data_IF_832017435688
#
_entry.id   IF_832017435688
#
_cell.length_a   1.000
_cell.length_b   1.000
_cell.length_c   1.000
_cell.angle_alpha   90.00
_cell.angle_beta   90.00
_cell.angle_gamma   90.00
#
_symmetry.space_group_name_H-M   'P 1'
#
loop_
_entity.id
_entity.type
_entity.pdbx_description
1 polymer ?
#
# COMPACT_ATOMS: atom_id res chain seq x y z
N UNK A 1 38.49 16.89 28.87
CA UNK A 1 37.61 18.13 27.73
C UNK A 1 35.99 17.55 27.89
N UNK A 2 35.88 16.22 28.27
CA UNK A 2 33.85 16.03 28.16
C UNK A 2 33.93 16.15 29.46
N UNK A 3 34.66 15.30 30.85
CA UNK A 3 34.10 15.94 31.84
C UNK A 3 33.91 17.15 32.55
N UNK A 4 34.29 18.21 32.19
CA UNK A 4 34.06 19.35 32.35
C UNK A 4 32.62 20.25 31.45
N UNK A 5 32.54 19.30 30.56
CA UNK A 5 30.92 19.81 29.93
C UNK A 5 29.78 19.15 30.80
N UNK A 6 29.84 17.83 31.15
CA UNK A 6 28.96 17.11 31.74
C UNK A 6 28.85 18.17 33.09
N UNK A 7 29.66 18.67 33.96
CA UNK A 7 29.59 19.14 35.63
C UNK A 7 28.98 20.73 35.58
N UNK A 8 28.68 21.66 34.01
CA UNK A 8 28.49 22.68 34.20
C UNK A 8 26.82 22.73 33.29
N UNK A 9 26.46 21.51 32.78
CA UNK A 9 25.25 20.98 32.16
C UNK A 9 23.94 21.33 32.94
N UNK A 10 24.03 21.05 34.33
CA UNK A 10 22.91 21.29 34.97
C UNK A 10 23.04 22.69 35.56
N UNK A 11 23.77 23.54 34.98
CA UNK A 11 23.93 24.59 35.67
C UNK A 11 23.23 25.92 34.10
N UNK A 12 23.30 25.47 33.00
CA UNK A 12 22.70 25.80 31.69
C UNK A 12 21.33 26.03 31.47
N UNK A 13 20.96 26.32 30.81
CA UNK A 13 19.29 26.80 30.00
C UNK A 13 19.46 25.84 28.31
N UNK A 14 18.24 24.86 28.00
CA UNK A 14 17.97 24.58 26.94
C UNK A 14 15.72 25.16 26.19
N UNK A 15 16.46 25.73 25.08
CA UNK A 15 15.09 26.25 24.84
C UNK A 15 13.76 26.91 25.98
N UNK A 16 14.51 27.66 26.86
CA UNK A 16 13.83 28.42 27.82
C UNK A 16 13.33 27.62 29.67
N UNK A 17 13.68 26.19 29.38
CA UNK A 17 13.82 25.48 30.19
C UNK A 17 15.19 25.27 31.19
N UNK A 18 15.17 24.81 32.58
CA UNK A 18 16.35 25.13 33.26
C UNK A 18 16.66 23.20 32.73
N UNK A 19 18.32 23.10 32.64
CA UNK A 19 18.63 21.69 32.50
C UNK A 19 18.70 20.61 33.50
N UNK A 20 18.35 21.26 34.70
CA UNK A 20 17.81 20.63 35.88
C UNK A 20 16.14 20.25 35.94
N UNK A 21 15.82 20.75 35.26
CA UNK A 21 14.01 20.45 34.94
C UNK A 21 13.98 19.63 33.99
N UNK A 22 14.42 19.37 32.76
CA UNK A 22 14.37 18.81 32.01
C UNK A 22 15.23 17.20 32.23
N UNK A 23 16.31 17.56 33.25
CA UNK A 23 17.10 15.57 33.66
C UNK A 23 16.13 15.48 34.73
N UNK A 24 15.51 16.24 35.33
CA UNK A 24 14.08 15.65 36.50
C UNK A 24 12.66 15.14 35.21
N UNK A 25 12.54 15.60 34.63
CA UNK A 25 11.40 15.65 33.54
C UNK A 25 11.69 13.89 32.96
N UNK A 26 12.80 13.89 32.32
CA UNK A 26 13.99 12.78 31.56
C UNK A 26 13.85 11.47 33.08
N UNK A 27 14.31 11.70 33.50
CA UNK A 27 13.96 10.48 34.92
C UNK A 27 12.91 10.39 35.10
N UNK A 28 11.83 10.62 35.18
CA UNK A 28 10.60 10.75 35.54
C UNK A 28 9.95 9.81 34.19
N UNK A 29 10.32 9.81 32.90
CA UNK A 29 9.94 9.13 31.92
C UNK A 29 10.57 8.30 32.14
N UNK A 30 12.09 8.42 32.13
CA UNK A 30 12.53 6.83 31.98
C UNK A 30 12.07 5.90 33.04
N UNK A 31 11.72 6.23 34.14
CA UNK A 31 11.49 5.45 35.52
C UNK A 31 9.84 4.92 34.83
N UNK A 32 9.31 6.03 34.32
CA UNK A 32 7.74 5.06 33.75
C UNK A 32 7.99 3.93 32.65
N UNK A 33 8.78 4.30 31.50
CA UNK A 33 8.99 3.44 30.84
C UNK A 33 9.58 2.01 31.07
N UNK A 34 10.20 2.18 32.27
CA UNK A 34 11.26 0.77 32.98
C UNK A 34 9.93 0.29 33.58
N UNK A 35 9.36 1.12 34.02
CA UNK A 35 8.18 0.24 34.83
C UNK A 35 6.97 -0.37 34.22
N UNK A 36 6.94 -0.01 32.78
CA UNK A 36 5.83 -0.35 31.75
C UNK A 36 5.95 -2.00 31.40
N UNK A 37 5.28 -2.87 31.91
CA UNK A 37 5.49 -3.84 31.16
C UNK A 37 5.25 -4.53 29.30
N UNK A 38 4.59 -3.05 28.83
CA UNK A 38 3.97 -3.20 27.28
C UNK A 38 5.28 -2.77 26.36
N UNK A 39 6.40 -2.24 27.37
CA UNK A 39 7.55 -2.42 26.58
C UNK A 39 8.90 -2.95 26.55
N UNK A 40 8.75 -3.94 27.15
CA UNK A 40 9.50 -5.44 27.86
C UNK A 40 10.10 -5.55 26.45
N UNK A 41 9.30 -5.67 25.54
CA UNK A 41 10.29 -6.30 24.80
C UNK A 41 11.40 -5.37 23.36
N UNK A 42 11.44 -4.05 24.27
CA UNK A 42 12.45 -2.72 23.58
C UNK A 42 13.15 -3.42 24.59
N UNK A 43 13.43 -3.69 25.71
CA UNK A 43 14.79 -3.60 26.79
C UNK A 43 16.15 -4.27 26.16
N UNK A 44 16.51 -4.99 24.60
CA UNK A 44 17.12 -5.26 23.67
C UNK A 44 17.63 -3.76 23.85
N UNK A 45 16.77 -2.73 23.27
CA UNK A 45 17.25 -1.37 23.26
C UNK A 45 17.62 -0.49 23.62
N UNK A 46 16.79 -0.62 24.99
CA UNK A 46 17.04 0.55 26.03
C UNK A 46 17.15 -0.43 27.26
N UNK A 47 18.15 -0.35 27.99
CA UNK A 47 18.08 -0.85 29.48
C UNK A 47 18.70 0.22 30.53
N UNK A 48 18.27 0.24 31.97
CA UNK A 48 18.63 1.05 32.20
C UNK A 48 19.47 0.76 33.44
N UNK A 49 19.68 -0.72 33.80
CA UNK A 49 20.53 -1.42 34.63
C UNK A 49 22.06 -0.55 34.65
N UNK A 50 22.76 -0.13 34.09
CA UNK A 50 24.17 0.48 34.14
C UNK A 50 23.76 1.59 34.86
N UNK A 51 23.17 2.02 34.69
CA UNK A 51 22.35 3.79 34.89
C UNK A 51 22.09 3.01 36.57
N UNK A 52 21.18 2.49 36.75
CA UNK A 52 20.35 2.08 38.02
C UNK A 52 21.47 1.50 39.16
N UNK A 53 22.83 0.72 38.68
CA UNK A 53 24.05 0.27 38.82
C UNK A 53 24.78 1.47 39.54
N UNK A 54 24.90 2.66 38.48
CA UNK A 54 25.71 3.37 38.35
C UNK A 54 25.29 4.73 39.81
N UNK A 55 23.97 5.14 39.62
CA UNK A 55 23.57 6.03 40.18
C UNK A 55 22.52 5.54 41.58
N UNK A 56 21.63 6.67 42.55
CA UNK A 56 20.84 6.83 43.09
C UNK A 56 19.21 7.32 42.61
N UNK A 57 19.28 7.10 41.24
CA UNK A 57 17.65 7.65 40.52
C UNK A 57 16.86 6.44 41.27
N UNK A 58 16.82 6.09 41.25
CA UNK A 58 15.52 4.87 41.78
C UNK A 58 15.12 5.69 43.04
N UNK A 59 15.96 5.91 44.29
CA UNK A 59 15.33 6.50 45.58
C UNK A 59 14.97 7.90 45.22
N UNK A 60 15.90 9.18 44.30
CA UNK A 60 15.31 10.02 43.90
C UNK A 60 13.99 10.08 43.37
N UNK A 61 13.50 9.15 42.42
CA UNK A 61 12.01 9.26 41.94
C UNK A 61 11.04 9.08 42.98
N UNK A 62 11.74 7.82 44.25
CA UNK A 62 10.34 7.48 44.91
C UNK A 62 10.70 8.79 46.27
N UNK A 63 11.48 9.92 45.99
CA UNK A 63 10.94 11.23 46.94
C UNK A 63 10.61 12.04 46.11
N UNK A 64 10.64 12.14 44.53
CA UNK A 64 10.03 12.72 43.98
C UNK A 64 8.28 12.51 43.79
N UNK A 65 8.08 11.12 43.85
CA UNK A 65 6.66 10.48 44.53
C UNK A 65 6.28 11.34 45.42
N UNK A 66 6.71 10.90 46.80
CA UNK A 66 6.60 11.45 47.78
C UNK A 66 6.14 12.93 47.88
N UNK A 67 6.90 14.06 47.24
CA UNK A 67 6.58 15.45 46.69
C UNK A 67 5.60 15.30 46.14
N UNK A 68 4.86 15.32 45.54
CA UNK A 68 4.12 15.24 44.35
C UNK A 68 2.72 14.54 44.88
N UNK A 69 2.94 13.91 45.96
CA UNK A 69 1.54 13.42 46.62
C UNK A 69 1.45 14.67 47.58
N UNK A 70 1.98 15.38 48.03
CA UNK A 70 1.99 16.45 48.72
C UNK A 70 1.12 18.04 48.02
N UNK A 71 1.15 17.75 46.34
CA UNK A 71 0.97 18.72 45.47
C UNK A 71 -0.27 18.58 44.95
N UNK A 72 -1.19 19.75 44.97
CA UNK A 72 -2.31 19.65 44.10
C UNK A 72 -2.58 18.75 43.19
N UNK A 73 -3.66 18.03 43.16
CA UNK A 73 -4.23 17.20 41.71
C UNK A 73 -3.79 17.55 40.62
N UNK A 74 -3.52 16.64 39.28
CA UNK A 74 -3.51 17.54 37.79
C UNK A 74 -4.99 17.73 37.72
N UNK A 75 -5.13 18.77 36.91
CA UNK A 75 -6.39 19.71 36.78
C UNK A 75 -7.54 18.64 35.76
N UNK A 76 -8.51 18.53 36.16
CA UNK A 76 -9.22 17.64 35.30
C UNK A 76 -9.15 16.38 35.46
N UNK A 77 -8.62 15.50 36.17
CA UNK A 77 -7.92 13.83 36.36
C UNK A 77 -8.13 13.77 37.81
N UNK A 78 -7.75 14.76 38.79
CA UNK A 78 -8.34 14.56 39.99
C UNK A 78 -7.34 13.36 40.54
N UNK A 79 -5.99 12.67 40.51
CA UNK A 79 -5.49 12.30 40.64
C UNK A 79 -3.85 13.14 40.82
N UNK A 80 -2.76 12.76 41.57
CA UNK A 80 -1.35 13.10 41.53
C UNK A 80 -0.53 12.68 40.43
N UNK A 81 0.38 13.41 40.08
CA UNK A 81 1.66 13.48 38.47
C UNK A 81 1.75 12.08 38.12
N UNK A 82 2.19 11.17 38.88
CA UNK A 82 2.56 10.03 39.14
C UNK A 82 1.37 9.02 38.98
N UNK A 83 0.22 9.40 39.72
CA UNK A 83 -1.10 8.32 39.87
C UNK A 83 -1.65 8.68 38.33
N UNK A 84 -1.12 9.87 37.40
CA UNK A 84 -1.69 10.13 36.54
C UNK A 84 -0.97 9.67 35.39
N UNK A 85 0.09 9.59 35.14
CA UNK A 85 1.08 9.05 34.26
C UNK A 85 0.89 7.55 34.44
N UNK A 86 0.93 6.76 35.57
CA UNK A 86 0.72 5.42 35.71
C UNK A 86 -0.69 4.70 35.13
N UNK A 87 -1.43 5.64 35.21
CA UNK A 87 -2.47 5.38 34.86
C UNK A 87 -3.18 4.34 33.48
N UNK A 88 -2.70 4.92 32.59
CA UNK A 88 -2.85 4.10 31.45
C UNK A 88 -1.69 2.36 31.37
N UNK A 89 -0.54 2.59 31.91
CA UNK A 89 -0.13 1.64 32.42
C UNK A 89 -1.04 0.10 33.43
N UNK A 90 -1.28 0.94 34.53
CA UNK A 90 -2.00 -0.01 35.33
C UNK A 90 -3.70 -0.07 34.31
N UNK A 91 -4.12 0.25 33.82
CA UNK A 91 -5.48 -0.15 32.86
C UNK A 91 -5.22 -1.00 31.78
N UNK A 92 -3.97 -0.59 31.47
CA UNK A 92 -3.08 -1.86 29.80
C UNK A 92 -1.79 -2.35 30.10
N UNK A 93 -1.74 -3.16 30.81
CA UNK A 93 -0.15 -3.45 31.22
C UNK A 93 0.53 -4.14 30.17
N UNK A 94 0.07 -4.53 29.26
CA UNK A 94 0.64 -5.08 28.37
C UNK A 94 0.18 -4.92 26.63
N UNK A 95 -0.07 -4.18 27.04
CA UNK A 95 -1.00 -3.10 25.29
C UNK A 95 -0.59 -1.91 25.84
N UNK A 96 0.65 -1.51 24.04
CA UNK A 96 0.67 0.22 23.97
C UNK A 96 -0.58 0.61 23.81
N UNK A 97 -1.27 -0.12 22.72
CA UNK A 97 -2.83 0.58 22.03
C UNK A 97 -3.94 0.63 23.39
N UNK A 98 -3.71 -0.19 24.42
CA UNK A 98 -4.63 -0.11 25.40
C UNK A 98 -4.49 0.99 25.86
N UNK A 99 -3.28 1.33 26.53
CA UNK A 99 -2.63 2.26 27.08
C UNK A 99 -2.77 3.78 26.34
N UNK A 100 -2.60 3.84 25.01
CA UNK A 100 -3.12 5.06 24.27
C UNK A 100 -4.60 5.34 24.23
N UNK A 101 -5.53 4.32 24.22
CA UNK A 101 -6.78 4.49 23.99
C UNK A 101 -7.09 4.69 25.10
N UNK A 102 -6.68 4.86 26.42
CA UNK A 102 -6.73 4.74 28.22
C UNK A 102 -6.84 6.90 27.53
N UNK A 103 -5.57 7.17 27.70
CA UNK A 103 -5.02 7.93 27.16
C UNK A 103 -6.14 8.92 26.46
N UNK A 104 -6.52 8.38 24.95
CA UNK A 104 -7.57 9.31 24.57
C UNK A 104 -8.57 9.59 24.77
N UNK A 105 -9.22 8.61 25.53
CA UNK A 105 -10.61 8.65 26.52
C UNK A 105 -10.75 9.64 27.62
N UNK A 106 -9.98 9.64 28.65
CA UNK A 106 -9.83 9.68 29.82
C UNK A 106 -8.71 11.26 30.22
N UNK A 107 -8.27 11.47 29.22
CA UNK A 107 -7.45 12.91 29.11
C UNK A 107 -7.75 13.91 28.18
N UNK A 108 -9.57 13.54 27.48
CA UNK A 108 -9.19 14.45 26.47
C UNK A 108 -9.43 16.02 26.75
N UNK A 109 -9.78 15.94 28.19
CA UNK A 109 -10.00 17.56 28.74
C UNK A 109 -8.86 17.98 29.26
N UNK A 110 -7.40 17.17 29.28
CA UNK A 110 -6.76 18.07 29.59
C UNK A 110 -5.48 18.20 28.22
N UNK A 111 -5.45 17.52 27.33
CA UNK A 111 -4.72 17.43 26.01
C UNK A 111 -4.71 18.65 25.50
N UNK A 112 -3.69 19.54 24.83
CA UNK A 112 -3.89 20.76 23.85
C UNK A 112 -5.14 19.53 22.71
N UNK A 113 -5.44 20.96 21.92
CA UNK A 113 -6.57 20.02 20.44
C UNK A 113 -5.26 19.29 19.45
N UNK A 114 -4.03 19.81 19.69
CA UNK A 114 -3.32 19.64 18.38
C UNK A 114 -2.79 18.27 18.60
N UNK A 115 -2.25 18.08 20.10
CA UNK A 115 -2.13 16.87 20.63
C UNK A 115 -3.05 16.28 20.31
N UNK A 116 -4.17 16.03 20.61
CA UNK A 116 -5.54 15.59 20.82
C UNK A 116 -5.78 14.58 19.43
N UNK A 117 -5.60 15.47 18.54
CA UNK A 117 -5.32 15.38 16.98
C UNK A 117 -4.44 14.12 16.38
N UNK A 118 -3.29 14.60 16.92
CA UNK A 118 -2.03 13.34 16.64
C UNK A 118 -2.31 12.24 17.34
N UNK A 119 -3.22 12.54 18.84
CA UNK A 119 -3.68 11.35 19.69
C UNK A 119 -4.11 10.29 18.69
N UNK A 120 -5.25 11.25 18.23
CA UNK A 120 -5.89 10.12 17.28
C UNK A 120 -5.28 9.47 16.19
N UNK A 121 -4.59 10.63 15.41
CA UNK A 121 -3.84 9.68 13.98
C UNK A 121 -2.69 8.69 13.96
N UNK A 122 -1.83 8.82 15.48
CA UNK A 122 -1.09 7.74 16.13
C UNK A 122 -1.97 6.44 16.48
N UNK A 123 -2.98 6.45 17.05
CA UNK A 123 -4.11 5.74 17.43
C UNK A 123 -4.58 4.83 16.17
N UNK A 124 -4.65 5.45 14.84
CA UNK A 124 -5.23 4.78 13.63
C UNK A 124 -4.19 4.01 13.35
N UNK A 125 -2.95 4.40 13.59
CA UNK A 125 -1.37 3.73 12.52
C UNK A 125 -1.22 2.30 13.79
N UNK A 126 -1.52 2.24 15.04
CA UNK A 126 -1.36 1.51 15.68
C UNK A 126 -2.37 0.30 16.00
N UNK A 127 -3.28 0.93 15.49
CA UNK A 127 -4.87 -0.16 15.15
C UNK A 127 -4.91 -0.89 14.05
N UNK A 128 -4.12 0.24 12.71
CA UNK A 128 -3.91 -0.73 11.68
C UNK A 128 -2.98 -1.81 11.63
N UNK A 129 -1.55 -1.09 12.39
CA UNK A 129 -0.55 -1.95 12.57
C UNK A 129 -0.97 -3.70 12.74
N UNK A 130 -1.66 -3.43 14.29
CA UNK A 130 -1.94 -4.45 15.12
C UNK A 130 -3.06 -5.32 14.21
N UNK A 131 -3.67 -4.69 13.41
CA UNK A 131 -4.79 -5.76 12.85
C UNK A 131 -4.08 -7.22 11.77
N UNK A 132 -4.31 -7.85 12.51
CA UNK A 132 -4.17 -9.39 12.11
C UNK A 132 -5.23 -9.41 10.80
N UNK A 133 -4.80 -9.03 9.82
CA UNK A 133 -5.90 -9.39 8.53
C UNK A 133 -5.26 -10.99 8.10
N UNK A 134 -6.24 -11.78 8.40
CA UNK A 134 -5.96 -13.70 8.11
C UNK A 134 -5.54 -13.97 6.70
N UNK A 135 -4.74 -14.36 6.81
CA UNK A 135 -4.03 -15.08 5.55
C UNK A 135 -5.40 -16.12 4.66
N UNK A 136 -6.07 -14.82 3.64
CA UNK A 136 -6.67 -15.43 2.93
C UNK A 136 -7.82 -14.25 2.23
N UNK A 137 -8.63 -14.57 1.21
CA UNK A 137 -9.62 -13.64 0.66
C UNK A 137 -10.50 -13.41 1.86
N UNK A 138 -10.89 -12.16 2.51
CA UNK A 138 -12.14 -12.15 3.17
C UNK A 138 -13.28 -13.19 2.59
N UNK A 139 -14.20 -13.80 3.87
CA UNK A 139 -15.26 -14.31 3.45
C UNK A 139 -16.21 -13.52 2.78
N UNK A 140 -16.44 -14.17 1.83
CA UNK A 140 -17.51 -13.24 0.33
C UNK A 140 -18.60 -13.42 0.51
N UNK A 141 -19.14 -12.33 1.36
CA UNK A 141 -20.36 -12.20 2.07
C UNK A 141 -20.95 -11.32 0.33
N UNK A 142 -22.16 -12.14 0.18
CA UNK A 142 -22.58 -11.88 -0.89
C UNK A 142 -23.45 -10.06 -0.38
N UNK A 143 -22.82 -9.54 -0.95
CA UNK A 143 -23.48 -7.35 -0.31
C UNK A 143 -24.86 -8.20 -1.10
N UNK A 144 -25.80 -7.91 0.09
CA UNK A 144 -26.74 -7.65 0.08
C UNK A 144 -27.98 -6.27 -0.21
N UNK A 145 -27.83 -5.60 -1.31
CA UNK A 145 -27.70 -4.02 -1.50
C UNK A 145 -29.71 -3.81 -1.45
N UNK A 146 -30.02 -4.09 -0.16
CA UNK A 146 -31.35 -3.76 0.56
C UNK A 146 -31.44 -1.96 0.39
N UNK A 147 -32.17 -1.63 0.38
CA UNK A 147 -32.68 -0.41 1.21
C UNK A 147 -33.21 -0.28 2.43
N UNK A 148 -32.10 0.49 3.56
CA UNK A 148 -32.32 0.60 4.59
C UNK A 148 -31.35 -0.06 6.12
N UNK A 149 -30.57 -0.22 5.22
CA UNK A 149 -29.75 -0.57 6.57
C UNK A 149 -28.10 -1.08 6.18
N UNK A 150 -27.32 -0.20 5.38
CA UNK A 150 -26.09 -0.03 4.96
C UNK A 150 -25.56 1.35 4.43
N UNK A 151 -24.35 1.87 3.92
CA UNK A 151 -23.85 2.71 3.96
C UNK A 151 -24.35 3.29 2.19
N UNK A 152 -25.04 2.31 1.77
CA UNK A 152 -25.74 2.22 0.62
C UNK A 152 -26.59 3.84 0.40
N UNK A 153 -27.47 4.11 1.50
CA UNK A 153 -28.22 4.89 1.38
C UNK A 153 -27.60 6.41 1.56
N UNK A 154 -26.25 6.35 1.94
CA UNK A 154 -25.52 7.81 1.57
C UNK A 154 -24.66 8.13 -0.07
N UNK A 155 -24.30 6.41 -0.73
CA UNK A 155 -24.38 6.79 -1.72
C UNK A 155 -25.32 6.42 -3.17
N UNK A 156 -25.98 7.20 -3.50
CA UNK A 156 -27.36 6.80 -4.59
C UNK A 156 -26.52 6.68 -5.81
N UNK A 157 -25.87 5.72 -6.24
CA UNK A 157 -25.41 4.93 -7.43
C UNK A 157 -26.94 4.36 -8.30
N UNK A 158 -26.86 5.51 -8.91
CA UNK A 158 -27.97 5.34 -9.48
C UNK A 158 -27.48 3.81 -10.62
N UNK A 159 -28.59 2.71 -10.44
CA UNK A 159 -28.34 1.82 -11.45
C UNK A 159 -28.71 2.28 -13.25
N UNK A 160 -27.00 2.51 -14.07
CA UNK A 160 -27.40 2.37 -15.87
C UNK A 160 -27.06 1.31 -16.35
N UNK A 161 -27.00 0.59 -16.30
CA UNK A 161 -27.03 -0.67 -16.95
C UNK A 161 -27.62 -0.69 -18.11
N UNK A 162 -26.76 -0.46 -19.36
CA UNK A 162 -27.01 -1.46 -20.38
C UNK A 162 -27.73 -2.36 -21.29
N UNK A 163 -28.60 -2.36 -22.31
CA UNK A 163 -28.78 -4.07 -22.23
C UNK A 163 -27.93 -4.78 -22.66
N UNK A 164 -28.00 -6.08 -22.22
CA UNK A 164 -27.25 -7.39 -22.32
C UNK A 164 -27.53 -7.43 -23.76
N UNK A 165 -26.92 -7.73 -24.92
CA UNK A 165 -26.75 -8.14 -25.99
C UNK A 165 -27.11 -10.12 -26.06
N UNK A 166 -28.02 -10.60 -26.60
CA UNK A 166 -28.19 -11.94 -26.65
C UNK A 166 -26.82 -13.09 -26.49
N UNK A 167 -25.77 -12.59 -26.87
CA UNK A 167 -24.78 -13.27 -27.03
C UNK A 167 -23.68 -13.34 -26.12
N UNK A 168 -23.80 -12.19 -25.32
CA UNK A 168 -23.36 -11.78 -23.69
C UNK A 168 -23.85 -13.22 -22.26
N UNK A 169 -24.80 -13.84 -22.75
CA UNK A 169 -24.89 -14.41 -21.42
C UNK A 169 -25.02 -16.24 -21.57
N UNK A 170 -24.40 -15.91 -23.28
CA UNK A 170 -23.90 -17.34 -23.71
C UNK A 170 -22.36 -17.84 -24.04
N UNK A 171 -21.60 -16.84 -23.47
CA UNK A 171 -20.32 -16.63 -23.70
C UNK A 171 -20.17 -18.51 -23.16
N UNK A 172 -19.11 -19.12 -23.98
CA UNK A 172 -18.21 -20.01 -23.29
C UNK A 172 -16.44 -19.74 -23.80
N UNK A 173 -15.83 -18.97 -22.36
CA UNK A 173 -14.77 -18.45 -22.41
C UNK A 173 -14.24 -19.53 -22.21
N UNK A 174 -12.50 -19.48 -22.85
CA UNK A 174 -11.30 -20.02 -22.46
C UNK A 174 -10.70 -19.02 -21.87
N UNK A 175 -9.65 -19.16 -20.96
CA UNK A 175 -8.67 -18.51 -20.56
C UNK A 175 -7.33 -18.54 -20.69
N UNK A 176 -6.44 -18.28 -21.59
CA UNK A 176 -5.10 -18.68 -21.83
C UNK A 176 -4.14 -17.46 -21.48
N UNK A 177 -3.22 -18.04 -20.47
CA UNK A 177 -1.82 -17.28 -20.66
C UNK A 177 -0.99 -17.23 -22.24
N UNK A 178 -1.07 -16.55 -22.48
CA UNK A 178 -1.16 -16.34 -23.76
C UNK A 178 0.58 -16.70 -24.42
N UNK A 179 2.01 -16.27 -23.69
CA UNK A 179 2.84 -16.76 -23.85
C UNK A 179 2.98 -18.36 -23.63
N UNK A 180 2.43 -19.15 -22.03
CA UNK A 180 2.47 -20.71 -22.34
C UNK A 180 1.95 -21.09 -22.90
N UNK A 181 0.37 -20.69 -23.61
CA UNK A 181 -0.17 -21.06 -24.50
C UNK A 181 0.18 -21.38 -26.04
N UNK A 182 1.18 -20.44 -26.09
CA UNK A 182 2.15 -19.88 -27.54
C UNK A 182 2.95 -21.50 -27.54
N UNK A 183 4.11 -21.38 -26.51
CA UNK A 183 4.71 -22.47 -26.00
C UNK A 183 4.34 -23.74 -26.26
N UNK A 184 3.24 -24.28 -25.20
CA UNK A 184 2.23 -25.22 -25.79
C UNK A 184 1.97 -25.91 -27.37
N UNK A 185 1.79 -24.57 -28.49
CA UNK A 185 0.81 -24.92 -29.36
C UNK A 185 2.71 -25.08 -29.98
N UNK A 186 3.75 -24.41 -29.78
CA UNK A 186 4.81 -24.70 -30.89
C UNK A 186 4.86 -26.17 -30.31
N UNK A 187 4.75 -27.07 -29.01
CA UNK A 187 5.44 -28.27 -28.68
C UNK A 187 3.79 -29.12 -29.57
N UNK A 188 2.75 -28.89 -29.75
CA UNK A 188 1.36 -29.00 -30.28
C UNK A 188 1.89 -29.90 -31.83
N UNK A 189 2.15 -28.23 -32.13
CA UNK A 189 2.39 -28.20 -33.94
C UNK A 189 3.56 -28.46 -34.48
N UNK A 190 4.44 -28.77 -33.47
CA UNK A 190 5.69 -29.08 -34.06
C UNK A 190 6.52 -27.88 -34.64
N UNK A 191 5.82 -26.87 -34.84
CA UNK A 191 6.87 -26.14 -35.51
C UNK A 191 6.65 -24.54 -34.06
N UNK A 192 7.63 -23.62 -34.49
CA UNK A 192 7.94 -22.19 -33.69
C UNK A 192 7.04 -21.18 -34.15
N UNK A 193 5.87 -21.18 -32.73
CA UNK A 193 4.89 -19.72 -32.80
C UNK A 193 4.90 -18.98 -31.55
N UNK A 194 5.48 -18.09 -31.83
CA UNK A 194 6.21 -17.22 -30.93
C UNK A 194 4.61 -15.95 -30.92
N UNK A 195 4.22 -15.38 -31.95
CA UNK A 195 3.66 -14.49 -32.43
C UNK A 195 1.93 -14.58 -32.54
N UNK A 196 1.16 -13.86 -32.46
CA UNK A 196 -0.44 -13.73 -32.36
C UNK A 196 -1.31 -14.64 -33.73
N UNK A 197 -0.24 -14.04 -34.92
CA UNK A 197 -0.87 -14.26 -36.34
C UNK A 197 -0.01 -15.80 -36.36
N UNK A 198 0.73 -16.84 -35.94
CA UNK A 198 1.23 -17.78 -35.74
C UNK A 198 0.07 -18.81 -35.52
N UNK A 199 -0.77 -18.57 -34.50
CA UNK A 199 -1.74 -19.46 -33.59
C UNK A 199 -2.60 -20.00 -35.26
N UNK A 200 -2.29 -21.93 -35.11
CA UNK A 200 -3.26 -22.49 -36.71
C UNK A 200 -4.48 -22.14 -36.63
N UNK A 201 -4.68 -22.28 -38.15
CA UNK A 201 -6.32 -22.64 -37.63
C UNK A 201 -6.88 -23.30 -37.26
N UNK A 202 -6.12 -24.57 -37.64
CA UNK A 202 -6.49 -25.54 -37.00
C UNK A 202 -6.83 -26.25 -35.82
N UNK A 203 -6.47 -25.05 -34.75
CA UNK A 203 -6.54 -24.88 -33.34
C UNK A 203 -8.01 -24.23 -33.05
N UNK A 204 -8.07 -22.79 -33.83
CA UNK A 204 -9.15 -22.05 -33.46
C UNK A 204 -10.54 -22.92 -34.13
N UNK A 205 -10.11 -23.23 -35.22
CA UNK A 205 -11.38 -24.56 -35.89
C UNK A 205 -11.95 -26.05 -34.25
N UNK A 206 -10.52 -25.89 -33.70
CA UNK A 206 -11.17 -26.93 -32.78
C UNK A 206 -11.76 -26.11 -31.23
N UNK A 207 -11.26 -24.97 -31.01
CA UNK A 207 -11.81 -24.64 -29.79
C UNK A 207 -13.34 -24.03 -30.70
N UNK A 208 -13.90 -23.71 -31.63
CA UNK A 208 -15.29 -23.03 -32.17
C UNK A 208 -15.78 -24.60 -32.20
N UNK A 209 -15.34 -26.10 -32.49
CA UNK A 209 -16.35 -27.06 -32.85
C UNK A 209 -16.72 -27.88 -31.03
N UNK A 210 -15.48 -26.95 -30.04
CA UNK A 210 -15.69 -27.84 -28.58
C UNK A 210 -16.62 -26.67 -27.83
N UNK A 211 -17.62 -25.74 -28.92
CA UNK A 211 -18.38 -24.63 -28.27
C UNK A 211 -18.01 -23.60 -27.69
N UNK A 212 -16.47 -23.28 -27.78
CA UNK A 212 -15.92 -22.36 -27.59
C UNK A 212 -16.34 -21.14 -28.22
N UNK A 213 -16.86 -19.93 -27.72
CA UNK A 213 -17.61 -18.30 -28.06
C UNK A 213 -16.30 -17.37 -27.63
N UNK A 214 -15.56 -17.42 -26.50
CA UNK A 214 -14.84 -16.28 -26.25
C UNK A 214 -13.23 -17.16 -25.80
N UNK A 215 -12.35 -16.33 -26.28
CA UNK A 215 -10.63 -16.53 -26.16
C UNK A 215 -10.22 -15.13 -25.47
N UNK A 216 -9.98 -15.66 -24.13
CA UNK A 216 -9.40 -14.84 -23.20
C UNK A 216 -7.68 -15.02 -23.39
N UNK A 217 -7.16 -13.83 -23.65
CA UNK A 217 -5.61 -13.76 -24.42
C UNK A 217 -5.00 -13.04 -22.72
N UNK A 218 -4.43 -13.87 -21.83
CA UNK A 218 -4.16 -12.91 -20.37
C UNK A 218 -2.89 -12.69 -20.90
N UNK A 219 -2.43 -11.49 -20.59
CA UNK A 219 -1.22 -10.61 -21.09
C UNK A 219 -0.44 -10.14 -22.30
N UNK A 220 -1.94 -9.72 -23.19
CA UNK A 220 -1.03 -9.48 -24.33
C UNK A 220 -0.79 -7.85 -24.59
N UNK A 221 -0.45 -7.55 -23.48
CA UNK A 221 -0.30 -5.65 -23.77
C UNK A 221 1.50 -5.57 -23.47
N UNK A 222 1.67 -4.90 -24.18
CA UNK A 222 3.67 -4.49 -23.04
C UNK A 222 3.50 -4.45 -22.10
N UNK A 223 4.84 -5.19 -21.61
CA UNK A 223 4.86 -4.95 -19.76
C UNK A 223 6.13 -4.29 -19.46
N UNK A 224 5.83 -4.69 -18.18
CA UNK A 224 7.24 -3.69 -17.52
C UNK A 224 8.27 -4.19 -17.95
N UNK A 225 9.34 -3.66 -17.49
CA UNK A 225 10.62 -4.09 -17.85
C UNK A 225 11.21 -4.20 -16.18
N UNK A 226 10.70 -3.76 -15.82
CA UNK A 226 11.04 -3.68 -14.27
C UNK A 226 10.72 -4.89 -13.35
N UNK A 227 9.35 -5.24 -13.61
CA UNK A 227 8.68 -6.32 -13.49
C UNK A 227 9.40 -7.50 -13.76
N UNK A 228 9.97 -7.76 -14.93
CA UNK A 228 10.67 -9.03 -15.25
C UNK A 228 11.77 -8.88 -14.52
N UNK A 229 12.58 -8.00 -14.11
CA UNK A 229 13.64 -7.86 -13.90
C UNK A 229 14.00 -8.06 -11.98
N UNK A 230 12.46 -7.66 -11.39
CA UNK A 230 12.29 -7.78 -10.34
C UNK A 230 12.56 -9.74 -9.89
N UNK A 231 11.40 -10.09 -10.71
CA UNK A 231 11.62 -11.66 -10.98
C UNK A 231 12.98 -12.30 -10.44
N UNK A 232 14.06 -12.28 -11.70
CA UNK A 232 15.25 -12.03 -11.78
C UNK A 232 16.35 -12.06 -11.15
N UNK A 233 15.71 -10.96 -10.35
CA UNK A 233 17.00 -10.72 -9.05
C UNK A 233 15.97 -11.45 -7.75
N UNK A 234 14.79 -11.73 -7.33
CA UNK A 234 14.28 -12.70 -6.64
C UNK A 234 14.63 -14.03 -6.67
N UNK A 235 15.64 -14.77 -8.23
CA UNK A 235 15.62 -15.83 -7.75
C UNK A 235 15.56 -16.96 -9.66
N UNK A 236 14.11 -15.69 -10.40
CA UNK A 236 13.55 -16.50 -11.66
C UNK A 236 14.51 -16.19 -13.05
N UNK A 237 15.66 -16.33 -13.36
CA UNK A 237 16.45 -15.77 -14.22
C UNK A 237 15.45 -16.15 -16.15
N UNK A 238 14.23 -16.92 -16.03
CA UNK A 238 13.62 -16.91 -17.18
C UNK A 238 12.00 -16.27 -17.13
N UNK A 239 11.72 -15.55 -15.91
CA UNK A 239 10.70 -15.10 -15.39
C UNK A 239 10.25 -13.91 -16.54
N UNK A 240 9.47 -14.17 -17.41
CA UNK A 240 8.67 -12.80 -17.64
C UNK A 240 7.87 -11.82 -16.86
N UNK A 241 7.32 -10.63 -17.11
CA UNK A 241 7.02 -9.69 -16.70
C UNK A 241 5.53 -9.84 -15.99
N UNK A 242 5.22 -9.41 -15.08
CA UNK A 242 3.63 -9.52 -14.68
C UNK A 242 2.83 -9.55 -15.83
N UNK A 243 2.05 -9.92 -15.97
CA UNK A 243 0.90 -10.05 -17.17
C UNK A 243 -0.08 -8.85 -16.33
N UNK A 244 -0.17 -8.18 -15.54
CA UNK A 244 -0.96 -7.38 -14.72
C UNK A 244 0.27 -6.13 -14.33
N UNK A 245 1.46 -5.96 -14.29
CA UNK A 245 2.70 -4.85 -14.42
C UNK A 245 2.70 -4.42 -15.79
N UNK A 246 2.35 -2.92 -16.44
CA UNK A 246 1.62 -3.10 -17.75
C UNK A 246 2.69 -1.88 -17.99
N UNK A 247 3.78 -1.86 -19.03
CA UNK A 247 4.32 -0.58 -19.54
C UNK A 247 3.10 0.48 -20.17
N UNK A 248 2.02 0.09 -21.03
CA UNK A 248 1.42 0.43 -21.93
C UNK A 248 0.47 -0.31 -22.27
N UNK A 249 -1.02 0.05 -22.48
CA UNK A 249 -2.14 -0.70 -23.54
C UNK A 249 -1.97 -0.68 -24.95
N UNK A 250 -0.61 -1.80 -25.49
CA UNK A 250 -0.14 -1.61 -26.72
C UNK A 250 -0.01 -3.63 -26.74
N UNK A 251 -0.62 -3.50 -28.12
CA UNK A 251 -0.15 -5.31 -27.89
C UNK A 251 1.38 -5.02 -28.28
N UNK A 252 1.84 -5.84 -27.25
CA UNK A 252 3.47 -6.65 -27.12
C UNK A 252 3.87 -6.75 -28.80
N UNK A 253 4.90 -5.97 -28.56
CA UNK A 253 5.73 -6.44 -30.12
C UNK A 253 6.54 -8.05 -29.87
N UNK A 254 6.76 -7.63 -29.29
CA UNK A 254 7.09 -9.33 -29.06
C UNK A 254 6.05 -10.72 -29.56
N UNK A 255 4.50 -10.35 -28.77
CA UNK A 255 4.00 -11.10 -29.75
C UNK A 255 3.71 -10.85 -31.22
N UNK A 256 4.11 -9.73 -31.69
CA UNK A 256 3.79 -9.39 -33.45
C UNK A 256 3.02 -8.00 -33.21
N UNK A 257 2.84 -7.21 -32.73
CA UNK A 257 1.98 -5.97 -32.30
C UNK A 257 0.66 -5.86 -33.01
N UNK A 258 0.48 -4.90 -33.55
CA UNK A 258 -0.82 -4.67 -33.61
C UNK A 258 -1.38 -5.45 -35.00
N UNK A 259 -0.86 -5.63 -36.11
CA UNK A 259 -0.75 -6.63 -36.94
C UNK A 259 -0.99 -7.85 -36.68
N UNK A 260 -0.33 -8.37 -35.94
CA UNK A 260 -0.40 -9.56 -35.42
C UNK A 260 -1.56 -10.41 -35.01
N UNK A 261 -2.10 -9.21 -33.63
CA UNK A 261 -3.52 -9.17 -33.05
C UNK A 261 -4.63 -8.99 -34.14
N UNK A 262 -4.88 -7.63 -35.26
CA UNK A 262 -5.59 -7.98 -35.94
C UNK A 262 -5.90 -9.26 -37.16
N UNK A 263 -5.41 -9.46 -37.38
CA UNK A 263 -4.97 -10.80 -38.05
C UNK A 263 -5.63 -12.03 -37.37
N UNK A 264 -5.45 -12.47 -36.19
CA UNK A 264 -5.74 -13.21 -35.15
C UNK A 264 -7.28 -13.00 -34.71
N UNK A 265 -7.62 -11.33 -34.80
CA UNK A 265 -8.89 -11.12 -34.14
C UNK A 265 -10.15 -11.57 -35.46
N UNK A 266 -9.28 -11.31 -36.67
CA UNK A 266 -10.35 -11.77 -38.41
C UNK A 266 -10.40 -12.95 -38.22
N UNK A 267 -9.40 -14.25 -37.77
CA UNK A 267 -9.60 -15.47 -37.56
C UNK A 267 -10.33 -16.09 -37.15
N UNK A 268 -10.36 -15.26 -36.01
CA UNK A 268 -10.60 -15.87 -34.37
C UNK A 268 -12.38 -15.83 -35.09
N UNK A 269 -12.72 -14.54 -35.28
CA UNK A 269 -13.93 -13.94 -35.67
C UNK A 269 -14.70 -14.69 -36.51
N UNK A 270 -14.16 -15.44 -37.91
CA UNK A 270 -14.25 -15.47 -38.77
C UNK A 270 -15.48 -17.42 -38.10
N UNK A 271 -14.39 -17.77 -37.43
CA UNK A 271 -14.37 -19.01 -36.58
C UNK A 271 -15.47 -19.15 -35.37
N UNK A 272 -15.99 -17.95 -34.93
CA UNK A 272 -17.30 -17.51 -34.24
C UNK A 272 -16.49 -17.36 -32.69
N UNK A 273 -15.34 -17.18 -32.61
CA UNK A 273 -14.55 -16.96 -31.44
C UNK A 273 -14.13 -15.37 -31.25
N UNK A 274 -14.80 -14.60 -30.20
CA UNK A 274 -14.53 -13.30 -29.49
C UNK A 274 -13.58 -13.18 -28.61
N UNK A 275 -12.09 -12.48 -28.82
CA UNK A 275 -11.29 -12.14 -28.62
C UNK A 275 -11.46 -11.58 -26.60
N UNK A 276 -10.95 -12.07 -25.90
CA UNK A 276 -11.30 -11.26 -25.10
C UNK A 276 -9.54 -10.78 -24.39
N UNK A 277 -9.72 -9.81 -23.14
CA UNK A 277 -8.20 -8.90 -22.78
C UNK A 277 -8.66 -8.64 -21.57
N UNK A 278 -7.11 -8.44 -20.85
CA UNK A 278 -7.86 -7.96 -19.01
C UNK A 278 -7.58 -6.42 -19.27
N UNK A 279 -7.92 -5.95 -17.98
CA UNK A 279 -7.54 -4.71 -18.06
C UNK A 279 -7.64 -4.02 -16.66
N UNK A 280 -6.35 -3.37 -16.57
CA UNK A 280 -6.00 -3.41 -14.85
C UNK A 280 -6.40 -1.90 -14.59
N UNK A 281 -6.88 -1.35 -13.70
CA UNK A 281 -6.77 0.36 -13.77
C UNK A 281 -6.79 0.69 -12.79
N UNK A 282 -6.19 -0.14 -11.39
CA UNK A 282 -6.18 0.14 -10.45
C UNK A 282 -4.43 0.92 -10.41
N UNK A 283 -3.68 0.42 -10.94
CA UNK A 283 -2.37 0.79 -10.83
C UNK A 283 -1.69 0.38 -12.54
N UNK A 284 -0.25 0.59 -12.96
CA UNK A 284 0.44 0.08 -14.34
C UNK A 284 1.58 -0.29 -13.05
N UNK A 285 2.88 -0.61 -13.94
CA UNK A 285 3.98 -0.68 -13.71
C UNK A 285 4.52 0.16 -13.44
N UNK A 286 6.04 -0.41 -12.66
CA UNK A 286 6.60 1.03 -12.09
C UNK A 286 7.43 2.08 -12.90
N UNK A 287 7.66 1.20 -14.24
CA UNK A 287 8.74 1.81 -15.24
C UNK A 287 7.62 2.09 -16.30
N UNK A 288 6.46 2.43 -16.33
CA UNK A 288 5.22 2.28 -17.21
C UNK A 288 5.35 3.71 -17.87
N UNK A 289 5.05 4.07 -19.02
CA UNK A 289 4.92 5.27 -19.64
C UNK A 289 4.40 6.53 -18.88
N UNK A 290 3.15 5.97 -18.23
CA UNK A 290 2.45 7.00 -17.22
C UNK A 290 3.68 7.37 -16.21
N UNK A 291 4.74 6.69 -15.67
CA UNK A 291 5.48 6.75 -14.43
C UNK A 291 6.24 8.17 -14.96
N UNK A 292 6.49 7.61 -16.00
CA UNK A 292 7.71 8.40 -16.68
C UNK A 292 7.22 9.77 -17.78
N UNK A 293 5.97 9.92 -18.29
CA UNK A 293 5.31 11.35 -18.25
C UNK A 293 4.48 11.78 -17.77
N UNK A 294 4.34 11.13 -16.85
CA UNK A 294 2.91 11.86 -15.44
C UNK A 294 3.32 11.46 -14.41
N UNK A 295 4.55 11.75 -13.81
CA UNK A 295 4.95 11.43 -12.15
C UNK A 295 3.62 12.00 -11.29
N UNK A 296 2.93 13.04 -11.51
CA UNK A 296 1.64 13.36 -10.85
C UNK A 296 0.27 12.85 -10.62
N UNK A 297 0.35 11.65 -11.33
CA UNK A 297 -0.85 10.86 -11.79
C UNK A 297 -1.00 10.23 -10.68
N UNK A 298 0.15 9.58 -9.96
CA UNK A 298 0.43 8.53 -8.59
C UNK A 298 0.19 9.07 -7.55
N UNK A 299 -0.15 8.13 -6.53
CA UNK A 299 -0.18 8.71 -4.87
C UNK A 299 0.91 8.85 -5.09
N UNK A 300 1.67 9.63 -4.21
CA UNK A 300 2.93 9.59 -3.73
C UNK A 300 2.98 10.37 -2.74
N UNK A 301 4.72 10.62 -2.38
CA UNK A 301 5.17 11.38 -1.13
C UNK A 301 6.49 12.01 -1.75
N UNK A 302 6.78 13.32 -0.89
CA UNK A 302 7.94 14.10 -1.59
C UNK A 302 9.11 13.70 -0.14
N UNK A 303 8.91 12.51 0.57
CA UNK A 303 9.96 11.81 1.79
C UNK A 303 9.30 10.45 1.93
N UNK A 304 10.19 9.61 2.61
CA UNK A 304 9.73 8.11 2.91
C UNK A 304 9.05 8.08 3.50
N UNK A 305 7.77 6.78 3.45
CA UNK A 305 6.58 6.26 4.28
C UNK A 305 7.00 6.42 5.89
N UNK A 306 8.16 5.88 5.60
CA UNK A 306 9.00 5.17 7.31
C UNK A 306 10.37 5.75 7.77
N UNK A 307 11.08 6.12 8.20
CA UNK A 307 12.13 6.97 8.65
C UNK A 307 13.28 5.66 8.68
N UNK A 308 12.77 4.43 8.10
CA UNK A 308 13.99 3.44 8.05
C UNK A 308 14.17 3.11 6.90
N UNK A 309 13.49 3.68 6.13
CA UNK A 309 13.07 2.76 4.35
C UNK A 309 14.36 3.44 4.08
N UNK A 310 15.13 2.26 2.80
CA UNK A 310 16.30 2.75 1.93
C UNK A 310 16.04 2.23 1.01
N UNK A 311 16.67 3.03 -0.11
CA UNK A 311 16.25 3.05 -1.81
C UNK A 311 17.84 3.00 -2.60
N UNK A 312 18.84 1.74 -2.09
CA UNK A 312 20.24 1.61 -2.36
C UNK A 312 20.24 0.97 -2.97
N UNK A 313 19.12 -0.23 -3.61
CA UNK A 313 19.13 -1.05 -4.57
C UNK A 313 19.58 -0.76 -6.12
N UNK A 314 19.16 -1.99 -6.94
CA UNK A 314 19.53 -1.93 -8.29
C UNK A 314 18.49 -0.32 -8.83
N UNK A 315 18.89 0.29 -9.84
CA UNK A 315 18.58 1.13 -10.40
C UNK A 315 17.41 0.06 -11.59
N UNK A 316 16.26 0.82 -11.62
CA UNK A 316 15.02 -0.45 -12.20
C UNK A 316 14.19 -0.03 -13.41
N UNK A 317 14.54 1.33 -13.76
CA UNK A 317 14.02 2.08 -14.58
C UNK A 317 14.54 2.01 -16.24
N UNK A 318 14.76 2.04 -17.08
CA UNK A 318 15.23 2.17 -18.30
C UNK A 318 15.27 3.26 -19.16
N UNK A 319 14.85 4.18 -18.26
CA UNK A 319 14.94 5.45 -19.08
C UNK A 319 15.77 6.27 -18.37
N UNK A 320 17.20 6.88 -19.27
CA UNK A 320 18.17 7.19 -19.05
C UNK A 320 17.99 8.45 -17.59
N UNK A 321 16.81 9.18 -17.84
CA UNK A 321 16.75 10.45 -17.15
C UNK A 321 15.39 10.28 -15.44
N UNK A 322 15.48 8.87 -15.57
CA UNK A 322 15.01 8.85 -14.73
C UNK A 322 15.11 7.70 -13.98
N UNK A 323 15.79 7.75 -12.64
CA UNK A 323 15.91 6.25 -11.60
C UNK A 323 14.42 5.89 -10.74
N UNK A 324 14.18 4.83 -10.81
CA UNK A 324 13.56 4.04 -10.19
C UNK A 324 13.76 2.81 -9.00
N UNK A 325 13.43 3.37 -7.87
CA UNK A 325 14.13 2.46 -6.91
C UNK A 325 13.01 1.63 -5.82
N UNK A 326 13.42 0.45 -5.44
CA UNK A 326 12.31 -0.15 -4.47
C UNK A 326 13.27 -0.04 -3.03
N UNK A 327 12.51 0.06 -2.35
CA UNK A 327 12.96 -0.57 -0.93
C UNK A 327 14.05 -1.52 -0.56
N UNK A 328 14.61 -1.55 0.02
CA UNK A 328 15.94 -2.65 0.82
C UNK A 328 15.34 -3.68 1.45
N UNK A 329 14.01 -3.32 2.38
CA UNK A 329 13.87 -4.46 3.04
C UNK A 329 12.89 -5.59 2.11
N UNK A 330 12.77 -5.49 1.01
CA UNK A 330 11.37 -6.08 -0.13
C UNK A 330 12.50 -7.25 -0.54
N UNK A 331 13.95 -6.93 -0.75
CA UNK A 331 14.95 -8.11 -1.31
C UNK A 331 15.20 -8.75 0.00
N UNK A 332 15.49 -8.31 0.98
CA UNK A 332 15.41 -9.23 1.96
C UNK A 332 14.40 -9.81 3.10
N UNK A 333 13.26 -9.57 2.30
CA UNK A 333 12.49 -10.17 3.14
C UNK A 333 11.92 -9.45 4.41
N UNK A 334 12.62 -8.57 4.70
CA UNK A 334 12.12 -7.65 5.76
C UNK A 334 10.51 -7.02 6.18
N UNK A 335 10.47 -6.00 5.03
CA UNK A 335 9.25 -5.30 4.74
C UNK A 335 8.81 -6.01 3.25
N UNK A 336 7.40 -5.68 2.78
CA UNK A 336 6.95 -5.71 1.22
C UNK A 336 6.77 -4.22 0.92
N UNK A 337 7.78 -2.73 1.83
CA UNK A 337 7.88 -1.76 0.67
C UNK A 337 6.61 -1.29 0.23
N UNK A 338 5.87 -0.24 1.36
CA UNK A 338 4.75 0.43 0.63
C UNK A 338 4.64 1.03 -0.58
N UNK A 339 6.44 1.78 -0.91
CA UNK A 339 6.49 2.60 -2.01
C UNK A 339 7.53 2.06 -2.85
N UNK A 340 7.77 2.67 -3.85
CA UNK A 340 9.02 2.85 -4.64
C UNK A 340 9.30 3.72 -4.96
N UNK A 341 10.69 4.49 -4.53
CA UNK A 341 11.48 5.51 -5.40
C UNK A 341 11.32 6.30 -6.59
N UNK A 342 11.22 7.33 -7.22
CA UNK A 342 11.22 7.73 -8.21
C UNK A 342 12.39 8.53 -8.10
N UNK A 343 13.26 8.86 -8.88
CA UNK A 343 14.40 10.15 -9.09
C UNK A 343 14.04 10.83 -10.55
N UNK A 344 13.91 12.07 -10.56
CA UNK A 344 13.89 12.69 -11.84
C UNK A 344 15.59 13.19 -11.79
N UNK A 345 16.12 12.64 -13.07
CA UNK A 345 17.90 13.10 -12.63
C UNK A 345 17.92 14.71 -13.47
N UNK A 346 16.74 15.13 -14.46
CA UNK A 346 17.15 16.70 -14.54
C UNK A 346 16.72 17.59 -13.73
N UNK A 347 15.85 17.39 -12.83
CA UNK A 347 15.38 18.29 -11.80
C UNK A 347 16.15 18.13 -10.80
N UNK A 348 16.57 16.81 -10.02
CA UNK A 348 16.73 16.41 -9.11
C UNK A 348 15.48 15.80 -8.09
N UNK A 349 14.10 16.00 -8.57
CA UNK A 349 13.45 15.75 -7.77
C UNK A 349 12.73 14.29 -7.02
N UNK A 350 12.80 13.64 -5.95
CA UNK A 350 12.47 12.69 -5.30
C UNK A 350 11.26 12.58 -5.44
N UNK A 351 10.34 11.63 -5.44
CA UNK A 351 9.29 11.21 -5.08
C UNK A 351 8.84 10.00 -4.63
N UNK A 352 8.39 9.31 -3.37
CA UNK A 352 8.03 8.19 -3.33
C UNK A 352 6.34 7.81 -3.86
N UNK A 353 6.46 6.60 -4.82
CA UNK A 353 5.25 6.80 -5.27
C UNK A 353 4.32 5.30 -4.48
N UNK A 354 3.57 5.03 -4.33
CA UNK A 354 3.02 4.09 -3.55
C UNK A 354 2.80 2.61 -4.64
N UNK A 355 2.90 1.56 -4.40
CA UNK A 355 2.69 0.28 -5.09
C UNK A 355 0.56 0.09 -4.90
N UNK A 356 0.73 -0.68 -6.25
CA UNK A 356 -0.82 -1.35 -6.12
C UNK A 356 -1.16 -1.94 -5.04
N UNK A 357 -2.49 -1.65 -4.48
CA UNK A 357 -2.49 -2.57 -3.31
C UNK A 357 -4.66 -2.34 -3.16
N UNK A 358 -4.94 -3.52 -3.09
CA UNK A 358 -6.31 -3.74 -2.84
C UNK A 358 -6.80 -3.57 -1.05
N UNK A 359 -6.06 -3.18 -0.12
CA UNK A 359 -6.11 -3.47 1.52
C UNK A 359 -5.47 -4.34 1.81
N UNK A 360 -4.60 -5.37 1.50
CA UNK A 360 -4.49 -6.12 2.20
C UNK A 360 -2.56 -5.66 2.82
N UNK A 361 -2.15 -6.11 3.54
CA UNK A 361 -0.24 -5.56 3.78
C UNK A 361 0.58 -6.28 2.79
N UNK A 362 0.63 -6.78 2.17
CA UNK A 362 1.33 -7.58 0.55
C UNK A 362 0.80 -6.39 -0.39
N UNK A 363 1.38 -5.10 -0.84
CA UNK A 363 1.57 -4.27 -2.15
C UNK A 363 2.05 -5.07 -3.11
N UNK A 364 1.55 -4.82 -4.60
CA UNK A 364 2.37 -5.29 -5.84
C UNK A 364 3.47 -4.74 -6.16
N UNK A 365 4.73 -4.64 -5.68
CA UNK A 365 5.87 -4.15 -5.39
C UNK A 365 6.44 -4.03 -7.26
N UNK A 366 5.64 -4.45 -7.96
CA UNK A 366 6.09 -4.32 -9.15
C UNK A 366 5.22 -3.28 -9.87
N UNK A 367 4.07 -2.61 -9.09
CA UNK A 367 3.53 -1.76 -10.14
C UNK A 367 3.26 -0.48 -9.00
N UNK A 368 2.63 0.71 -9.89
CA UNK A 368 2.38 1.75 -9.45
C UNK A 368 0.99 2.27 -9.33
N UNK A 369 0.16 2.89 -8.21
CA UNK A 369 -0.92 3.02 -7.93
C UNK A 369 -1.37 4.69 -8.40
N UNK A 370 -2.23 4.41 -9.16
CA UNK A 370 -2.98 5.34 -9.65
C UNK A 370 -4.03 6.84 -8.68
N UNK A 371 -3.70 8.00 -8.97
CA UNK A 371 -4.44 8.39 -8.11
C UNK A 371 -5.85 9.08 -8.48
N UNK A 372 -6.72 8.31 -8.26
CA UNK A 372 -8.06 8.62 -8.92
C UNK A 372 -9.12 10.03 -8.32
N UNK A 373 -8.19 10.72 -7.22
CA UNK A 373 -8.54 12.19 -7.08
C UNK A 373 -8.60 13.20 -8.07
N UNK A 374 -7.14 12.56 -8.75
CA UNK A 374 -7.00 13.25 -10.06
C UNK A 374 -8.07 13.41 -10.83
N UNK A 375 -8.91 14.74 -12.01
CA UNK A 375 -9.37 14.58 -13.16
C UNK A 375 -9.13 14.21 -13.98
N UNK A 376 -7.38 13.84 -14.24
CA UNK A 376 -6.96 13.99 -15.82
C UNK A 376 -6.50 12.14 -15.72
N UNK A 377 -6.66 12.07 -14.21
CA UNK A 377 -6.22 10.54 -14.36
C UNK A 377 -7.41 9.61 -14.90
N UNK A 378 -8.68 9.95 -13.98
CA UNK A 378 -9.75 9.73 -14.43
C UNK A 378 -10.16 9.42 -15.97
N UNK A 379 -10.17 11.13 -16.49
CA UNK A 379 -9.90 10.80 -18.06
C UNK A 379 -9.18 9.43 -18.48
N UNK A 380 -7.76 9.81 -18.24
CA UNK A 380 -6.97 8.97 -19.12
C UNK A 380 -7.43 7.75 -19.09
N UNK A 381 -7.83 6.94 -17.76
CA UNK A 381 -8.16 5.34 -17.51
C UNK A 381 -9.23 5.41 -18.60
N UNK A 382 -10.37 6.28 -18.72
CA UNK A 382 -12.05 6.29 -19.17
C UNK A 382 -11.43 5.84 -20.88
N UNK A 383 -10.55 6.88 -21.51
CA UNK A 383 -9.99 6.91 -22.49
C UNK A 383 -9.23 5.32 -22.73
N UNK A 384 -8.64 5.27 -22.31
CA UNK A 384 -7.65 3.65 -22.11
C UNK A 384 -8.94 2.26 -22.12
N UNK A 385 -10.13 2.70 -21.09
CA UNK A 385 -11.19 1.57 -20.82
C UNK A 385 -11.88 1.78 -22.33
N UNK A 386 -11.98 2.93 -23.10
CA UNK A 386 -12.62 2.77 -24.82
C UNK A 386 -11.49 2.35 -25.37
N UNK A 387 -10.55 2.38 -25.60
CA UNK A 387 -9.28 2.27 -26.28
C UNK A 387 -8.93 0.32 -26.49
N UNK A 388 -9.57 0.06 -24.68
CA UNK A 388 -8.97 -1.54 -24.66
C UNK A 388 -10.57 -2.03 -25.32
N UNK A 389 -11.69 -1.52 -25.09
CA UNK A 389 -13.02 -1.71 -25.17
C UNK A 389 -13.34 -1.71 -27.12
N UNK A 390 -12.55 -0.88 -27.91
CA UNK A 390 -12.83 -0.89 -29.39
C UNK A 390 -11.83 -2.63 -29.88
N UNK A 391 -11.08 -3.16 -28.94
CA UNK A 391 -10.43 -3.93 -29.59
C UNK A 391 -10.73 -5.29 -29.48
N UNK A 392 -10.82 -5.65 -27.70
CA UNK A 392 -11.64 -6.65 -26.93
C UNK A 392 -13.39 -6.64 -26.84
N UNK A 393 -13.86 -7.01 -27.72
CA UNK A 393 -15.45 -7.24 -27.25
C UNK A 393 -15.56 -7.34 -25.42
N UNK A 394 -14.84 -8.29 -25.17
CA UNK A 394 -14.85 -8.73 -23.91
C UNK A 394 -13.42 -8.41 -22.97
N UNK A 395 -13.83 -8.02 -21.77
CA UNK A 395 -12.57 -7.50 -20.97
C UNK A 395 -13.22 -7.90 -20.01
N UNK A 396 -12.18 -8.49 -19.09
CA UNK A 396 -12.21 -8.62 -17.86
C UNK A 396 -11.43 -7.56 -17.09
N UNK A 397 -12.05 -7.02 -15.79
CA UNK A 397 -11.36 -6.07 -15.23
C UNK A 397 -10.53 -7.00 -14.06
N UNK A 398 -9.20 -6.45 -13.63
CA UNK A 398 -8.81 -6.82 -13.19
C UNK A 398 -8.83 -6.03 -11.59
N UNK A 399 -9.21 -5.89 -10.52
CA UNK A 399 -8.99 -5.88 -9.26
C UNK A 399 -10.21 -4.52 -9.32
N UNK A 400 -11.59 -4.26 -10.21
CA UNK A 400 -12.53 -3.61 -10.53
C UNK A 400 -13.14 -3.10 -9.03
N UNK A 401 -13.01 -3.64 -8.03
CA UNK A 401 -13.64 -2.68 -6.58
C UNK A 401 -12.93 -1.81 -6.23
N UNK A 402 -10.99 -2.08 -6.45
CA UNK A 402 -10.09 -0.76 -6.04
C UNK A 402 -11.01 0.53 -6.20
N UNK A 403 -11.76 0.75 -8.18
CA UNK A 403 -12.19 2.10 -7.86
C UNK A 403 -13.49 2.55 -7.33
N UNK A 404 -14.38 1.46 -7.10
CA UNK A 404 -15.15 1.65 -6.30
C UNK A 404 -14.95 3.24 -5.28
N UNK A 405 -15.88 4.38 -5.51
CA UNK A 405 -15.14 5.76 -4.18
C UNK A 405 -15.21 4.83 -2.81
N UNK A 406 -16.41 4.36 -2.61
CA UNK A 406 -15.51 4.27 -1.28
C UNK A 406 -14.49 3.40 -0.45
N UNK A 407 -14.35 2.08 -1.18
CA UNK A 407 -13.25 1.68 -1.31
C UNK A 407 -12.07 2.07 -1.42
N UNK A 408 -11.54 3.36 -2.58
CA UNK A 408 -10.46 4.51 -3.09
C UNK A 408 -10.36 4.89 -1.85
N UNK A 409 -11.29 5.64 -1.03
CA UNK A 409 -11.46 6.44 0.35
C UNK A 409 -10.82 5.46 1.18
N UNK A 410 -11.68 4.28 1.92
CA UNK A 410 -10.88 3.85 2.98
C UNK A 410 -9.94 3.56 2.70
N UNK A 411 -9.06 2.59 1.50
CA UNK A 411 -7.28 2.66 1.35
C UNK A 411 -6.95 3.71 1.54
N UNK A 412 -6.91 4.95 0.50
CA UNK A 412 -5.83 5.72 0.42
C UNK A 412 -5.71 7.30 1.00
N UNK A 413 -7.13 7.38 1.86
CA UNK A 413 -7.59 8.71 2.43
C UNK A 413 -8.81 8.07 3.55
N UNK A 414 -8.23 7.39 4.77
CA UNK A 414 -9.39 7.19 5.21
C UNK A 414 -9.70 7.85 6.16
N UNK A 415 -10.86 8.02 6.88
CA UNK A 415 -11.45 8.22 7.60
C UNK A 415 -10.73 8.69 9.11
N UNK A 416 -10.70 10.17 9.77
CA UNK A 416 -9.95 9.78 11.05
C UNK A 416 -10.84 9.13 12.14
N UNK A 417 -10.29 8.17 12.88
CA UNK A 417 -10.51 7.66 13.73
C UNK A 417 -11.37 6.35 13.57
N UNK A 418 -10.96 5.99 12.51
CA UNK A 418 -12.17 4.29 11.60
C UNK A 418 -10.93 3.58 11.69
N UNK A 419 -9.39 3.91 11.21
CA UNK A 419 -8.32 3.36 11.04
C UNK A 419 -8.41 3.11 8.94
N UNK A 420 -7.29 2.81 8.55
CA UNK A 420 -7.40 2.99 6.71
C UNK A 420 -5.96 1.81 6.44
N UNK A 421 -7.00 0.78 5.87
CA UNK A 421 -6.06 -0.19 5.12
C UNK A 421 -4.95 -0.35 4.88
N UNK A 422 -3.89 1.08 4.82
CA UNK A 422 -2.70 1.07 4.77
C UNK A 422 -2.12 2.26 5.77
N UNK A 423 -1.02 1.78 6.90
CA UNK A 423 -0.77 2.52 7.88
C UNK A 423 -0.28 3.90 7.54
N UNK A 424 0.14 3.82 7.10
CA UNK A 424 1.07 4.74 6.26
C UNK A 424 0.40 6.19 5.26
N UNK A 425 -0.54 6.02 4.93
CA UNK A 425 -2.08 6.83 4.64
C UNK A 425 -2.61 7.27 5.70
N UNK A 426 -2.83 6.94 7.17
CA UNK A 426 -3.61 7.20 8.05
C UNK A 426 -3.57 8.93 8.29
N UNK A 427 -1.85 9.15 8.08
CA UNK A 427 -1.92 11.01 8.23
C UNK A 427 -3.27 11.55 7.38
N UNK A 428 -3.53 11.24 6.16
CA UNK A 428 -3.86 11.78 4.58
C UNK A 428 -5.53 11.57 5.00
N UNK A 429 -6.11 11.25 5.95
CA UNK A 429 -7.28 11.16 5.94
C UNK A 429 -8.33 12.11 5.60
N UNK A 430 -9.35 12.28 4.82
CA UNK A 430 -10.40 12.75 4.25
C UNK A 430 -11.75 13.01 5.02
N UNK A 431 -12.19 14.15 5.96
CA UNK A 431 -13.26 13.86 6.32
C UNK A 431 -14.28 14.43 5.32
N UNK A 432 -15.67 13.49 5.10
CA UNK A 432 -16.37 13.76 3.80
C UNK A 432 -16.95 15.06 3.36
#
# INVERSE_FOLDING_TARGET
>A
MEGEKEANYLEGDWNGCSNRDDVVKETILLSLQMSNPAVRPMVPLFDDKEFAEATSYQAFIARLEEFFDTEPPVGGLGTTLFGTLRAPILASPNSLQGQWDYIARNWASILPDDLAQKLTLVGDMLREEERMRGWGPPEAHVLTFGKGQDLSDLYPEYERYSRDEDWMSNVVLVAKSTYVWLDQLSKQYGRNIHRLDQIPDEELEKLSRWGVTGLWLIGVWERSQASRRIKQIRGNPEALASAYSLWDYIIADELGGEEAYQDLARRAWEKGIRLASDMVPNHVGIDSKWVHEHPDWFIQLDYPPYPNYQFTGENLSTNPGVGIYIEDGYWESRDAAVTFKRVDFGSGQERHIYHGNDGTHMPWNDTAQLNYLNPEVREAVIQTILHVARKFPIIRFDAAMTLAKKHFQRLWYPQPGHGGDIPSRAERGMTR
#
